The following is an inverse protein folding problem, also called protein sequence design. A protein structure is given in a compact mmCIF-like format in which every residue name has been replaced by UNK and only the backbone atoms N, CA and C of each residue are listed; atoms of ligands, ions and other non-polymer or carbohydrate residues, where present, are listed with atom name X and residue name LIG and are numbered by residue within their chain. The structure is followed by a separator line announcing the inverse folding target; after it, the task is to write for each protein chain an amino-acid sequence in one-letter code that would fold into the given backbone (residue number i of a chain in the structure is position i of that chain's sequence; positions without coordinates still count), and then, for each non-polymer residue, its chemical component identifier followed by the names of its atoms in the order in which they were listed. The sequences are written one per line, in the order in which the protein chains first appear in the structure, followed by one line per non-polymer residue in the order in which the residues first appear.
data_IF_996515994855
#
_entry.id   IF_996515994855
#
_cell.length_a   1.000
_cell.length_b   1.000
_cell.length_c   1.000
_cell.angle_alpha   90.00
_cell.angle_beta   90.00
_cell.angle_gamma   90.00
#
_symmetry.space_group_name_H-M   'P 1'
#
loop_
_entity.id
_entity.type
_entity.pdbx_description
1 polymer ?
#
# COMPACT_ATOMS: atom_id res chain seq x y z
N UNK A 1 -43.03 -61.14 -55.57
CA UNK A 1 -41.87 -59.92 -56.23
C UNK A 1 -43.00 -58.77 -55.35
N UNK A 2 -41.88 -58.46 -54.47
CA UNK A 2 -41.88 -56.55 -53.27
C UNK A 2 -43.36 -56.30 -53.78
N UNK A 3 -43.43 -55.44 -52.27
CA UNK A 3 -42.70 -55.26 -51.03
C UNK A 3 -43.51 -54.89 -50.08
N UNK A 4 -43.39 -54.85 -49.10
CA UNK A 4 -44.15 -54.84 -47.64
C UNK A 4 -43.71 -53.82 -47.08
N UNK A 5 -44.39 -52.49 -46.86
CA UNK A 5 -44.81 -51.77 -45.83
C UNK A 5 -45.33 -51.78 -44.78
N UNK A 6 -44.25 -51.54 -43.81
CA UNK A 6 -44.87 -51.89 -42.18
C UNK A 6 -44.93 -50.13 -41.52
N UNK A 7 -45.58 -49.75 -41.09
CA UNK A 7 -45.72 -48.07 -40.55
C UNK A 7 -45.12 -48.75 -39.11
N UNK A 8 -43.64 -48.26 -38.84
CA UNK A 8 -43.49 -48.24 -37.51
C UNK A 8 -43.67 -46.83 -36.58
N UNK A 9 -44.98 -47.09 -35.70
CA UNK A 9 -45.46 -46.49 -34.93
C UNK A 9 -43.87 -46.49 -33.67
N UNK A 10 -43.12 -45.68 -33.64
CA UNK A 10 -42.24 -45.28 -32.81
C UNK A 10 -42.33 -44.42 -31.74
N UNK A 11 -42.36 -45.20 -30.82
CA UNK A 11 -42.57 -44.45 -29.40
C UNK A 11 -41.05 -43.56 -29.04
N UNK A 12 -40.63 -42.67 -29.06
CA UNK A 12 -39.93 -42.47 -28.52
C UNK A 12 -39.51 -42.04 -27.24
N UNK A 13 -38.97 -42.96 -26.73
CA UNK A 13 -38.95 -42.69 -24.83
C UNK A 13 -37.78 -41.85 -25.11
N UNK A 14 -37.99 -40.31 -24.94
CA UNK A 14 -37.19 -39.27 -23.94
C UNK A 14 -35.84 -39.45 -22.91
N UNK A 15 -35.63 -40.43 -23.06
CA UNK A 15 -34.43 -40.39 -22.06
C UNK A 15 -33.61 -39.16 -21.59
N UNK A 16 -34.13 -38.48 -20.60
CA UNK A 16 -33.75 -37.20 -19.31
C UNK A 16 -32.55 -37.87 -19.25
N UNK A 17 -31.99 -38.06 -19.71
CA UNK A 17 -30.43 -37.92 -19.44
C UNK A 17 -29.95 -36.45 -18.07
N UNK A 18 -29.77 -36.76 -17.05
CA UNK A 18 -29.55 -35.35 -16.06
C UNK A 18 -28.21 -35.14 -16.76
N UNK A 19 -28.40 -34.02 -17.41
CA UNK A 19 -27.38 -33.07 -17.61
C UNK A 19 -26.94 -32.67 -16.12
N UNK A 20 -26.28 -33.58 -15.30
CA UNK A 20 -25.25 -33.23 -13.98
C UNK A 20 -24.19 -31.92 -14.21
N UNK A 21 -25.16 -30.64 -13.98
CA UNK A 21 -24.53 -29.53 -13.81
C UNK A 21 -22.91 -29.19 -12.84
N UNK A 22 -22.14 -29.67 -13.73
CA UNK A 22 -20.67 -29.96 -13.51
C UNK A 22 -20.77 -28.39 -12.52
N UNK A 23 -21.39 -28.22 -11.74
CA UNK A 23 -20.97 -27.59 -10.25
C UNK A 23 -19.64 -27.78 -10.29
N UNK A 24 -18.07 -27.57 -10.82
CA UNK A 24 -16.66 -27.98 -10.13
C UNK A 24 -17.39 -27.63 -8.48
N UNK A 25 -16.95 -28.64 -7.41
CA UNK A 25 -17.39 -28.25 -6.08
C UNK A 25 -15.59 -27.56 -6.06
N UNK A 26 -15.98 -26.45 -5.11
CA UNK A 26 -14.73 -25.42 -4.91
C UNK A 26 -14.25 -25.89 -3.97
N UNK A 27 -13.43 -27.12 -4.17
CA UNK A 27 -11.98 -27.73 -3.15
C UNK A 27 -11.05 -26.67 -2.61
N UNK A 28 -11.09 -26.31 -1.82
CA UNK A 28 -10.44 -26.16 -0.68
C UNK A 28 -8.88 -26.82 -0.28
N UNK A 29 -7.73 -26.07 -0.46
CA UNK A 29 -6.65 -26.36 -0.68
C UNK A 29 -6.01 -26.47 0.86
N UNK A 30 -5.64 -27.25 1.34
CA UNK A 30 -4.95 -27.21 2.55
C UNK A 30 -3.22 -26.20 2.39
N UNK A 31 -2.99 -25.13 2.64
CA UNK A 31 -1.64 -24.43 2.18
C UNK A 31 -0.42 -24.89 3.70
N UNK A 32 0.65 -25.21 3.24
CA UNK A 32 1.23 -25.77 4.11
C UNK A 32 1.45 -24.34 5.28
N UNK A 33 1.55 -23.27 4.02
CA UNK A 33 2.05 -21.67 5.17
C UNK A 33 0.64 -21.16 4.41
N UNK A 34 -0.07 -20.15 5.25
CA UNK A 34 -1.05 -19.01 5.10
C UNK A 34 -0.62 -17.99 3.62
N UNK A 35 0.78 -18.16 3.49
CA UNK A 35 1.67 -17.25 2.75
C UNK A 35 1.41 -17.47 1.25
N UNK A 36 1.67 -18.97 1.32
CA UNK A 36 1.53 -19.65 -0.27
C UNK A 36 0.66 -18.97 -1.11
N UNK A 37 1.16 -18.90 -2.19
CA UNK A 37 0.23 -18.34 -3.58
C UNK A 37 -1.12 -19.83 -3.81
N UNK A 38 -1.89 -19.12 -3.98
CA UNK A 38 -3.08 -20.24 -4.05
C UNK A 38 -2.82 -20.57 -6.09
N UNK A 39 -3.71 -21.36 -6.49
CA UNK A 39 -3.62 -21.18 -7.67
C UNK A 39 -4.43 -20.55 -8.34
N UNK A 40 -4.30 -20.00 -9.15
CA UNK A 40 -5.43 -18.51 -10.03
C UNK A 40 -6.17 -19.37 -11.13
N UNK A 41 -6.90 -20.19 -11.47
CA UNK A 41 -7.57 -20.91 -12.69
C UNK A 41 -8.50 -19.72 -13.61
N UNK A 42 -9.39 -18.59 -12.66
CA UNK A 42 -10.13 -17.98 -12.75
C UNK A 42 -9.33 -16.67 -13.79
N UNK A 43 -8.59 -16.45 -13.21
CA UNK A 43 -7.23 -15.46 -13.56
C UNK A 43 -6.59 -15.76 -14.94
N UNK A 44 -5.95 -17.35 -14.92
CA UNK A 44 -5.63 -18.25 -15.57
C UNK A 44 -6.12 -18.14 -17.45
N UNK A 45 -7.67 -18.63 -17.12
CA UNK A 45 -8.28 -18.48 -18.46
C UNK A 45 -9.07 -17.62 -19.14
N UNK A 46 -9.13 -16.50 -18.11
CA UNK A 46 -9.50 -15.01 -18.68
C UNK A 46 -8.46 -14.12 -19.34
N UNK A 47 -9.12 -14.30 -20.56
CA UNK A 47 -8.40 -13.73 -21.95
C UNK A 47 -8.63 -12.28 -22.38
N UNK A 48 -7.31 -11.25 -22.44
CA UNK A 48 -7.04 -10.03 -22.13
C UNK A 48 -7.72 -9.53 -24.14
N UNK A 49 -9.13 -8.53 -23.78
CA UNK A 49 -10.34 -8.50 -24.74
C UNK A 49 -9.79 -7.58 -26.25
N UNK A 50 -8.58 -7.10 -25.71
CA UNK A 50 -7.91 -5.72 -26.71
C UNK A 50 -6.88 -5.90 -26.79
N UNK A 51 -5.61 -7.55 -26.90
CA UNK A 51 -4.54 -7.61 -26.84
C UNK A 51 -4.31 -7.20 -28.42
N UNK A 52 -5.29 -7.45 -29.58
CA UNK A 52 -4.84 -6.70 -31.56
C UNK A 52 -4.58 -5.70 -31.30
N UNK A 53 -4.93 -4.87 -30.18
CA UNK A 53 -5.05 -3.40 -29.98
C UNK A 53 -3.81 -2.33 -29.27
N UNK A 54 -3.70 -3.04 -28.19
CA UNK A 54 -3.64 -1.87 -27.40
C UNK A 54 -2.09 -1.27 -27.32
N UNK A 55 -1.42 -1.62 -28.28
CA UNK A 55 0.35 -1.37 -28.87
C UNK A 55 0.01 -0.41 -29.48
N UNK A 56 -1.24 0.28 -29.87
CA UNK A 56 -0.90 1.56 -30.82
C UNK A 56 -1.94 2.45 -29.99
N UNK A 57 -2.11 2.60 -28.87
CA UNK A 57 -3.75 3.43 -28.14
C UNK A 57 -2.44 3.71 -27.16
N UNK A 58 -2.68 4.92 -26.67
CA UNK A 58 -2.36 5.35 -24.95
C UNK A 58 -3.80 5.82 -24.43
N UNK A 59 -3.47 5.24 -23.08
CA UNK A 59 -3.99 5.24 -21.61
C UNK A 59 -4.84 6.30 -21.50
N UNK A 60 -3.89 7.83 -21.33
CA UNK A 60 -4.79 8.60 -20.88
C UNK A 60 -5.52 9.75 -22.31
N UNK A 61 -5.65 8.99 -23.25
CA UNK A 61 -6.92 9.22 -24.33
C UNK A 61 -8.09 8.37 -24.64
N UNK A 62 -9.12 9.28 -24.06
CA UNK A 62 -10.68 8.73 -23.65
C UNK A 62 -10.86 7.99 -25.28
N UNK A 63 -10.85 7.29 -25.71
CA UNK A 63 -11.74 6.95 -27.63
C UNK A 63 -13.85 6.67 -26.82
N UNK A 64 -13.64 7.11 -28.25
CA UNK A 64 -14.81 6.71 -28.67
C UNK A 64 -15.95 4.90 -27.77
N UNK A 65 -16.92 5.50 -27.27
CA UNK A 65 -17.25 4.60 -26.18
C UNK A 65 -16.79 4.36 -24.88
N UNK A 66 -16.10 5.35 -24.37
CA UNK A 66 -15.07 5.41 -22.80
C UNK A 66 -14.09 4.71 -22.95
N UNK A 67 -13.23 4.12 -23.63
CA UNK A 67 -11.92 2.95 -23.59
C UNK A 67 -10.96 3.88 -23.35
N UNK A 68 -10.42 4.07 -22.55
CA UNK A 68 -9.11 4.59 -22.30
C UNK A 68 -7.85 2.78 -21.93
N UNK A 69 -7.17 2.90 -22.77
CA UNK A 69 -6.13 1.93 -22.79
C UNK A 69 -4.77 2.23 -23.95
N UNK A 70 -3.84 1.37 -23.26
CA UNK A 70 -2.21 1.63 -23.59
C UNK A 70 -1.35 0.43 -22.87
N UNK A 71 -0.39 0.89 -23.57
CA UNK A 71 1.27 -0.02 -23.08
C UNK A 71 1.59 0.98 -21.54
N UNK A 72 1.91 0.81 -20.75
CA UNK A 72 2.63 1.24 -19.95
C UNK A 72 4.21 1.00 -19.30
N UNK A 73 4.56 1.41 -18.26
CA UNK A 73 6.17 1.26 -17.87
C UNK A 73 5.68 1.40 -15.95
N UNK A 74 5.91 0.27 -15.54
CA UNK A 74 5.84 0.47 -14.05
C UNK A 74 7.01 1.55 -13.54
N UNK A 75 6.90 2.96 -13.01
CA UNK A 75 7.46 3.75 -12.23
C UNK A 75 7.60 3.86 -11.01
N UNK A 76 7.13 3.67 -10.08
CA UNK A 76 7.53 3.17 -8.87
C UNK A 76 5.75 2.17 -8.26
N UNK A 77 6.29 1.45 -7.04
CA UNK A 77 4.66 0.89 -6.29
C UNK A 77 4.53 1.71 -5.29
N UNK A 78 2.88 1.91 -4.58
CA UNK A 78 2.48 2.22 -3.55
C UNK A 78 2.12 2.18 -2.84
N UNK A 79 1.42 0.50 -2.71
CA UNK A 79 0.51 -0.55 -2.35
C UNK A 79 -0.03 -1.69 -3.19
N UNK A 80 -1.01 -2.27 -2.19
CA UNK A 80 -1.76 -3.62 -2.93
C UNK A 80 -2.82 -3.34 -4.43
N UNK A 81 -3.31 -1.63 -4.16
CA UNK A 81 -4.36 -1.18 -5.14
C UNK A 81 -3.79 -0.33 -5.27
N UNK A 82 -2.36 0.44 -5.65
CA UNK A 82 -2.28 1.32 -5.83
C UNK A 82 -1.08 1.58 -6.68
N UNK A 83 -0.08 2.12 -7.66
CA UNK A 83 0.83 2.75 -8.68
C UNK A 83 0.65 3.47 -9.47
N UNK A 84 2.32 3.79 -9.59
CA UNK A 84 2.74 5.01 -10.63
C UNK A 84 3.40 4.17 -11.54
N UNK A 85 2.68 4.63 -12.89
CA UNK A 85 3.16 4.30 -14.03
C UNK A 85 3.61 5.39 -15.59
N UNK A 86 4.37 4.75 -16.46
CA UNK A 86 4.97 5.91 -17.44
C UNK A 86 4.08 5.48 -18.47
N UNK A 87 3.79 6.37 -19.44
CA UNK A 87 2.96 6.56 -20.42
C UNK A 87 3.48 7.21 -21.71
N UNK A 88 3.72 6.41 -22.82
CA UNK A 88 4.47 6.86 -23.93
C UNK A 88 3.49 7.88 -24.33
N UNK A 89 4.03 9.17 -24.81
CA UNK A 89 3.20 10.73 -24.91
C UNK A 89 2.83 11.11 -24.15
N UNK A 90 2.70 11.07 -22.72
CA UNK A 90 2.10 11.68 -21.37
C UNK A 90 3.24 11.90 -20.46
N UNK A 91 3.40 12.84 -20.59
CA UNK A 91 3.93 13.88 -19.49
C UNK A 91 4.56 12.94 -17.92
N UNK A 92 2.91 13.29 -17.37
CA UNK A 92 3.15 13.00 -16.45
C UNK A 92 3.01 11.84 -15.67
N UNK A 93 2.91 11.70 -14.52
CA UNK A 93 3.15 10.06 -14.06
C UNK A 93 1.60 9.72 -13.93
N UNK A 94 1.04 8.40 -14.70
CA UNK A 94 -0.24 8.13 -14.29
C UNK A 94 0.02 7.02 -13.09
N UNK A 95 -0.79 8.08 -11.69
CA UNK A 95 -1.02 7.06 -10.38
C UNK A 95 -2.44 6.49 -10.87
N UNK A 96 -2.19 5.54 -10.87
CA UNK A 96 -3.42 4.52 -10.89
C UNK A 96 -4.22 3.86 -9.52
N UNK A 97 -5.22 3.84 -9.41
CA UNK A 97 -6.20 2.98 -8.82
C UNK A 97 -6.73 1.98 -9.16
N UNK A 98 -6.38 1.00 -8.72
CA UNK A 98 -6.95 -0.14 -9.41
C UNK A 98 -8.33 -0.65 -9.00
N UNK A 99 -9.00 -0.72 -10.25
CA UNK A 99 -10.39 -0.75 -10.22
C UNK A 99 -10.92 -2.84 -9.56
N UNK A 100 -12.34 -2.63 -8.87
CA UNK A 100 -13.04 -3.50 -8.37
C UNK A 100 -12.25 -4.46 -7.11
N UNK A 101 -11.11 -3.44 -6.62
CA UNK A 101 -10.40 -4.07 -5.56
C UNK A 101 -10.27 -2.81 -4.81
N UNK A 102 -10.01 -3.51 -3.12
CA UNK A 102 -9.47 -3.00 -2.21
C UNK A 102 -8.60 -3.69 -1.12
N UNK A 103 -7.19 -3.59 -1.15
CA UNK A 103 -6.28 -4.45 -0.29
C UNK A 103 -6.33 -3.76 0.82
N UNK A 104 -6.01 -4.00 2.03
CA UNK A 104 -6.02 -3.39 3.22
C UNK A 104 -4.82 -2.70 3.68
N UNK A 105 -4.63 -1.69 4.57
CA UNK A 105 -4.00 -0.71 3.91
C UNK A 105 -2.42 -1.23 4.90
N UNK A 106 -0.97 -0.71 3.88
CA UNK A 106 0.11 -1.08 4.26
C UNK A 106 0.87 0.01 4.75
N UNK A 107 0.58 1.27 4.57
CA UNK A 107 1.08 2.63 4.77
C UNK A 107 1.25 3.36 5.94
N UNK A 108 0.13 4.45 5.49
CA UNK A 108 -0.14 5.09 6.69
C UNK A 108 -0.80 4.83 8.22
N UNK A 109 -1.58 3.63 7.54
CA UNK A 109 -2.07 2.50 8.14
C UNK A 109 -1.59 1.02 7.94
N UNK A 110 -1.35 0.46 9.09
CA UNK A 110 -0.85 -1.28 8.57
C UNK A 110 -2.34 -2.10 9.06
N UNK A 111 -2.73 -2.89 7.83
CA UNK A 111 -3.74 -4.05 8.66
C UNK A 111 -3.52 -5.04 8.20
N UNK A 112 -3.76 -6.12 8.69
CA UNK A 112 -3.52 -7.92 7.91
C UNK A 112 -3.86 -7.66 6.90
N UNK A 113 -2.59 -8.56 6.37
CA UNK A 113 -2.75 -8.60 4.53
C UNK A 113 -2.34 -7.76 3.83
N UNK A 114 -2.20 -6.30 4.11
CA UNK A 114 -1.88 -5.53 3.78
C UNK A 114 -0.58 -5.57 3.30
N UNK A 115 0.47 -5.58 3.92
CA UNK A 115 1.88 -5.38 4.15
C UNK A 115 2.41 -6.70 2.30
N UNK A 116 2.06 -7.77 2.82
CA UNK A 116 1.82 -8.82 1.70
C UNK A 116 0.76 -8.60 0.29
N UNK A 117 -0.04 -8.07 0.24
CA UNK A 117 -0.61 -7.70 -0.52
C UNK A 117 0.24 -6.39 -1.89
N UNK A 118 0.80 -5.65 -0.78
CA UNK A 118 1.64 -4.34 -1.02
C UNK A 118 3.08 -5.33 -1.97
N UNK A 119 3.84 -6.41 -1.33
CA UNK A 119 4.72 -6.97 -2.22
C UNK A 119 4.42 -7.77 -3.18
N UNK A 120 3.10 -8.28 -2.95
CA UNK A 120 2.77 -9.63 -4.29
C UNK A 120 2.59 -8.24 -5.47
N UNK A 121 1.92 -7.34 -5.01
CA UNK A 121 1.56 -6.08 -6.50
C UNK A 121 3.10 -6.12 -7.47
N UNK A 122 3.75 -5.56 -6.35
CA UNK A 122 5.34 -5.17 -6.44
C UNK A 122 6.29 -6.41 -7.21
N UNK A 123 6.16 -7.34 -6.71
CA UNK A 123 6.58 -8.53 -7.52
C UNK A 123 6.68 -8.76 -8.86
N UNK A 124 5.06 -8.77 -8.38
CA UNK A 124 4.39 -8.51 -10.35
C UNK A 124 4.64 -7.83 -11.25
N UNK A 125 4.95 -6.43 -10.76
CA UNK A 125 5.04 -5.13 -11.19
C UNK A 125 6.58 -5.06 -12.00
N UNK A 126 7.35 -5.26 -11.07
CA UNK A 126 8.57 -5.30 -11.09
C UNK A 126 9.33 -5.88 -12.21
N UNK A 127 8.97 -6.93 -12.77
CA UNK A 127 9.53 -8.41 -13.19
C UNK A 127 8.38 -8.36 -14.63
N UNK A 128 7.08 -7.52 -14.67
CA UNK A 128 6.49 -7.88 -15.90
C UNK A 128 6.94 -7.45 -17.09
N UNK A 129 7.11 -8.46 -18.11
CA UNK A 129 7.62 -8.15 -19.13
C UNK A 129 6.88 -7.01 -20.05
N UNK A 130 5.26 -7.18 -20.03
CA UNK A 130 4.14 -5.85 -20.61
C UNK A 130 3.39 -5.71 -19.50
N UNK A 131 2.97 -4.29 -19.54
CA UNK A 131 1.76 -3.79 -18.67
C UNK A 131 1.06 -2.96 -19.57
N UNK A 132 -0.39 -3.36 -19.80
CA UNK A 132 -1.26 -2.28 -20.07
C UNK A 132 -2.79 -2.69 -19.00
N UNK A 133 -2.59 -1.05 -19.39
CA UNK A 133 -3.10 -0.11 -18.64
C UNK A 133 -5.17 -0.05 -19.40
N UNK A 134 -5.83 -0.33 -18.54
CA UNK A 134 -7.41 -0.35 -19.60
C UNK A 134 -8.46 0.33 -18.82
N UNK A 135 -9.63 1.16 -19.10
CA UNK A 135 -10.45 1.43 -18.62
C UNK A 135 -11.91 1.92 -18.95
N UNK A 136 -13.17 1.70 -18.38
CA UNK A 136 -14.23 1.70 -19.38
C UNK A 136 -14.81 3.47 -18.41
N UNK A 137 -14.43 4.38 -19.10
CA UNK A 137 -14.48 5.62 -18.42
C UNK A 137 -15.61 6.00 -18.38
N UNK A 138 -16.64 5.94 -19.27
CA UNK A 138 -18.12 5.62 -19.51
C UNK A 138 -18.77 4.70 -17.94
N UNK A 139 -18.38 3.78 -17.61
CA UNK A 139 -19.00 3.17 -16.22
C UNK A 139 -18.32 3.67 -15.14
N UNK A 140 -16.64 3.96 -15.08
CA UNK A 140 -16.36 3.86 -14.08
C UNK A 140 -15.57 5.37 -13.90
N UNK A 141 -15.46 6.10 -14.55
CA UNK A 141 -15.31 7.67 -14.41
C UNK A 141 -13.48 7.69 -14.78
N UNK A 142 -13.05 8.34 -15.37
CA UNK A 142 -11.62 8.60 -16.16
C UNK A 142 -10.50 8.49 -14.61
N UNK A 143 -11.44 9.25 -13.40
CA UNK A 143 -10.23 9.59 -12.19
C UNK A 143 -11.42 8.84 -11.01
N UNK A 144 -10.83 8.88 -10.08
CA UNK A 144 -11.29 8.61 -8.45
C UNK A 144 -12.00 10.46 -8.14
N UNK A 145 -12.65 9.57 -7.04
CA UNK A 145 -13.54 10.71 -6.73
C UNK A 145 -12.48 12.31 -6.02
N UNK A 146 -11.14 12.19 -5.79
CA UNK A 146 -10.44 12.94 -5.68
C UNK A 146 -9.62 13.48 -6.65
N UNK A 147 -9.77 13.18 -8.11
CA UNK A 147 -9.50 13.46 -8.87
C UNK A 147 -7.70 13.43 -8.94
N UNK A 148 -7.38 12.59 -8.20
CA UNK A 148 -5.78 12.77 -8.22
C UNK A 148 -5.34 11.37 -8.87
N UNK A 149 -6.07 10.49 -8.80
CA UNK A 149 -5.74 9.18 -9.31
C UNK A 149 -6.49 8.91 -10.73
N UNK A 150 -6.13 8.35 -11.80
CA UNK A 150 -6.71 7.53 -12.99
C UNK A 150 -7.10 6.17 -12.30
N UNK A 151 -8.41 5.96 -12.66
CA UNK A 151 -9.00 4.58 -12.26
C UNK A 151 -8.76 3.33 -13.70
N UNK A 152 -7.95 2.33 -13.31
CA UNK A 152 -7.68 1.60 -14.61
C UNK A 152 -7.64 -0.17 -14.12
N UNK A 153 -7.93 -0.63 -14.77
CA UNK A 153 -7.52 -2.55 -15.20
C UNK A 153 -6.03 -2.83 -15.30
N UNK A 154 -5.20 -3.61 -14.70
CA UNK A 154 -3.54 -3.89 -15.47
C UNK A 154 -3.80 -5.12 -15.92
N UNK A 155 -3.34 -5.45 -17.07
CA UNK A 155 -3.56 -6.62 -17.72
C UNK A 155 -1.55 -6.70 -18.34
N UNK A 156 -1.13 -7.80 -17.74
CA UNK A 156 0.54 -7.80 -17.60
C UNK A 156 0.39 -8.99 -18.21
N UNK A 157 2.02 -9.17 -18.98
CA UNK A 157 2.76 -10.55 -19.44
C UNK A 157 3.75 -10.46 -18.46
N UNK A 158 3.87 -11.88 -17.93
CA UNK A 158 4.82 -12.58 -17.78
C UNK A 158 6.38 -12.55 -18.16
N UNK A 159 6.02 -12.87 -19.54
CA UNK A 159 7.17 -12.77 -20.09
C UNK A 159 6.97 -12.91 -21.63
N UNK A 160 7.63 -12.50 -22.91
CA UNK A 160 7.25 -12.54 -24.32
C UNK A 160 6.04 -13.26 -24.46
N UNK A 161 6.20 -14.68 -24.33
CA UNK A 161 5.58 -15.58 -24.85
C UNK A 161 3.96 -16.22 -23.97
N UNK A 162 4.05 -15.48 -22.90
CA UNK A 162 3.14 -15.88 -21.87
C UNK A 162 1.59 -14.58 -22.36
N UNK A 163 1.02 -15.55 -22.07
CA UNK A 163 -0.72 -15.11 -21.96
C UNK A 163 -0.77 -13.98 -20.95
N UNK A 164 -1.63 -13.29 -21.37
CA UNK A 164 -1.97 -11.77 -20.67
C UNK A 164 -2.95 -12.08 -19.47
N UNK A 165 -2.63 -11.97 -18.22
CA UNK A 165 -2.84 -12.09 -16.71
C UNK A 165 -3.73 -10.79 -16.20
N UNK A 166 -4.91 -10.87 -15.90
CA UNK A 166 -5.44 -9.55 -15.07
C UNK A 166 -4.81 -9.50 -13.54
N UNK A 167 -4.45 -8.21 -13.13
CA UNK A 167 -3.57 -8.25 -11.85
C UNK A 167 -4.87 -8.27 -10.44
N UNK A 168 -5.20 -7.21 -11.21
CA UNK A 168 -6.65 -6.92 -10.51
C UNK A 168 -7.85 -8.11 -9.55
N UNK A 169 -7.59 -8.84 -10.55
CA UNK A 169 -8.63 -10.61 -10.45
C UNK A 169 -7.71 -11.44 -9.58
N UNK A 170 -6.52 -11.66 -9.88
CA UNK A 170 -5.57 -12.47 -9.49
C UNK A 170 -5.48 -11.73 -7.99
N UNK A 171 -5.01 -10.54 -7.49
CA UNK A 171 -5.23 -10.52 -6.09
C UNK A 171 -6.45 -10.44 -5.71
N UNK A 172 -8.23 -10.44 -6.19
CA UNK A 172 -9.04 -11.30 -5.36
C UNK A 172 -9.09 -13.06 -5.44
N UNK A 173 -8.05 -13.45 -6.02
CA UNK A 173 -8.27 -15.01 -6.53
C UNK A 173 -7.45 -15.35 -5.33
N UNK A 174 -5.93 -14.70 -5.36
CA UNK A 174 -4.89 -14.61 -4.28
C UNK A 174 -5.62 -14.03 -2.62
N UNK A 175 -6.81 -13.69 -2.64
CA UNK A 175 -7.86 -13.31 -1.48
C UNK A 175 -7.15 -12.14 -0.92
N UNK A 176 -6.12 -11.47 -1.54
CA UNK A 176 -5.13 -10.02 -1.14
C UNK A 176 -6.18 -9.29 -0.94
N UNK A 177 -7.50 -9.21 -1.61
CA UNK A 177 -8.62 -8.09 -1.81
C UNK A 177 -10.16 -8.65 -1.53
N UNK A 178 -10.85 -8.37 -1.35
CA UNK A 178 -12.60 -8.81 -1.52
C UNK A 178 -12.95 -7.95 -2.92
N UNK A 179 -13.61 -8.70 -3.85
CA UNK A 179 -14.23 -8.11 -4.85
C UNK A 179 -15.02 -6.99 -4.33
N UNK A 180 -15.12 -5.82 -4.94
CA UNK A 180 -15.30 -4.40 -4.89
C UNK A 180 -16.30 -3.98 -5.92
N UNK A 181 -15.86 -4.64 -7.10
CA UNK A 181 -17.15 -4.26 -8.27
C UNK A 181 -18.15 -4.96 -8.37
N UNK A 182 -18.92 -3.80 -8.61
CA UNK A 182 -20.71 -4.22 -8.46
C UNK A 182 -21.29 -3.48 -9.59
N UNK A 183 -20.63 -3.32 -10.89
CA UNK A 183 -20.84 -2.32 -12.22
C UNK A 183 -20.18 -3.69 -13.31
N UNK A 184 -21.45 -3.95 -13.83
CA UNK A 184 -20.44 -4.24 -15.26
C UNK A 184 -20.02 -3.14 -16.20
N UNK A 185 -18.65 -3.78 -16.90
CA UNK A 185 -17.82 -2.47 -17.76
C UNK A 185 -18.60 -3.26 -19.21
N UNK A 186 -18.54 -2.51 -20.18
CA UNK A 186 -18.63 -2.57 -21.39
C UNK A 186 -17.94 -2.91 -22.23
N UNK A 187 -16.97 -3.53 -21.63
CA UNK A 187 -15.53 -3.15 -22.62
C UNK A 187 -15.30 -5.40 -22.08
N UNK A 188 -15.95 -6.10 -21.18
CA UNK A 188 -15.79 -6.99 -20.92
C UNK A 188 -16.25 -7.90 -19.32
N UNK A 189 -16.71 -8.71 -19.16
CA UNK A 189 -17.50 -9.75 -17.94
C UNK A 189 -16.59 -9.20 -16.97
N UNK A 190 -15.87 -8.22 -16.38
CA UNK A 190 -15.12 -7.74 -15.26
C UNK A 190 -15.53 -8.63 -14.33
N UNK A 191 -17.25 -8.18 -13.94
CA UNK A 191 -17.81 -8.17 -12.89
C UNK A 191 -18.00 -10.00 -12.12
N UNK A 192 -18.39 -11.00 -13.56
CA UNK A 192 -18.58 -12.13 -13.34
C UNK A 192 -17.50 -12.73 -12.73
N UNK A 193 -16.63 -12.09 -13.19
CA UNK A 193 -14.97 -12.82 -13.49
C UNK A 193 -14.28 -12.89 -11.56
N UNK A 194 -14.93 -11.62 -10.99
CA UNK A 194 -14.53 -11.44 -9.75
C UNK A 194 -15.16 -12.08 -8.65
N UNK A 195 -16.30 -12.37 -9.20
CA UNK A 195 -17.50 -13.23 -8.24
C UNK A 195 -17.17 -14.41 -8.44
N UNK A 196 -16.56 -15.17 -9.26
CA UNK A 196 -16.39 -16.30 -9.79
C UNK A 196 -14.69 -16.49 -9.09
N UNK A 197 -14.11 -15.27 -8.83
CA UNK A 197 -13.05 -15.69 -8.56
C UNK A 197 -12.81 -15.38 -6.71
N UNK A 198 -13.52 -14.74 -6.36
CA UNK A 198 -14.13 -14.19 -5.07
C UNK A 198 -14.45 -15.81 -4.00
N UNK A 199 -14.84 -16.30 -4.83
CA UNK A 199 -16.03 -18.02 -4.47
C UNK A 199 -15.17 -18.68 -3.56
N UNK A 200 -14.43 -19.13 -4.04
CA UNK A 200 -13.24 -19.93 -3.47
C UNK A 200 -12.40 -19.49 -1.33
N UNK A 201 -12.27 -18.10 -1.86
CA UNK A 201 -11.61 -17.31 -1.14
C UNK A 201 -12.75 -17.39 0.21
N UNK A 202 -14.16 -17.12 -0.02
CA UNK A 202 -15.08 -16.93 1.12
C UNK A 202 -14.89 -18.56 1.52
N UNK A 203 -15.39 -19.57 0.53
CA UNK A 203 -15.89 -20.83 1.09
C UNK A 203 -14.52 -21.77 1.81
N UNK A 204 -13.49 -21.38 1.52
CA UNK A 204 -11.75 -21.37 2.66
C UNK A 204 -11.57 -20.79 3.30
N UNK A 205 -12.21 -19.56 3.56
CA UNK A 205 -11.31 -18.50 4.51
C UNK A 205 -10.13 -18.14 4.39
N UNK A 206 -9.45 -18.23 3.01
CA UNK A 206 -8.37 -17.67 2.90
C UNK A 206 -8.23 -16.16 3.38
N UNK A 207 -7.24 -15.88 3.67
CA UNK A 207 -6.19 -14.48 4.19
C UNK A 207 -7.62 -13.26 4.55
N UNK A 208 -8.22 -12.72 3.63
CA UNK A 208 -9.15 -11.38 4.13
C UNK A 208 -10.69 -11.90 4.51
N UNK A 209 -10.45 -13.03 3.60
CA UNK A 209 -11.99 -13.86 4.05
C UNK A 209 -11.96 -14.94 5.68
N UNK A 210 -10.90 -14.55 6.69
CA UNK A 210 -11.10 -15.24 7.66
C UNK A 210 -9.65 -15.64 8.02
N UNK A 211 -8.75 -16.07 7.68
CA UNK A 211 -7.41 -16.50 8.34
C UNK A 211 -6.51 -15.57 8.50
N UNK A 212 -6.09 -15.75 9.81
CA UNK A 212 -4.91 -14.33 10.16
C UNK A 212 -3.98 -14.22 9.48
N UNK A 213 -3.40 -13.15 9.48
CA UNK A 213 -1.92 -12.80 8.82
C UNK A 213 -0.92 -13.37 9.97
N UNK A 214 -0.29 -14.19 9.31
CA UNK A 214 1.12 -14.80 10.28
C UNK A 214 2.14 -13.74 10.76
N UNK A 215 2.28 -12.98 9.66
CA UNK A 215 2.85 -11.47 9.70
C UNK A 215 2.28 -10.25 10.44
N UNK A 216 1.20 -10.27 10.99
CA UNK A 216 1.07 -9.73 11.68
C UNK A 216 1.10 -9.43 13.30
N UNK A 217 1.52 -8.77 13.66
CA UNK A 217 1.66 -8.52 15.01
C UNK A 217 0.26 -7.77 15.34
N UNK A 218 -0.85 -9.06 16.15
CA UNK A 218 -1.87 -9.31 17.20
C UNK A 218 -1.74 -8.36 18.45
N UNK A 219 -0.56 -8.59 19.28
CA UNK A 219 -0.19 -8.44 20.57
C UNK A 219 -0.45 -7.52 21.26
N UNK A 220 -0.46 -7.07 22.27
CA UNK A 220 -0.83 -5.62 22.88
C UNK A 220 0.89 -5.51 23.85
N UNK A 221 1.59 -6.06 23.04
CA UNK A 221 2.74 -6.30 23.75
C UNK A 221 3.54 -4.79 22.87
N UNK A 222 3.79 -3.80 23.56
CA UNK A 222 4.30 -3.01 23.13
C UNK A 222 6.25 -2.30 23.23
N UNK A 223 7.01 -1.94 22.92
CA UNK A 223 8.46 -1.71 23.27
C UNK A 223 8.56 -0.43 22.70
N UNK A 224 9.54 0.09 23.54
CA UNK A 224 9.46 1.39 23.84
C UNK A 224 11.08 1.85 23.72
N UNK A 225 11.40 1.47 22.31
CA UNK A 225 13.28 1.71 21.87
C UNK A 225 13.56 3.57 21.50
N UNK A 226 14.69 3.62 21.73
CA UNK A 226 15.08 5.05 20.94
C UNK A 226 15.13 4.81 19.63
N UNK A 227 15.14 5.76 19.35
CA UNK A 227 15.01 6.24 17.77
C UNK A 227 15.89 5.77 16.98
N UNK A 228 17.01 5.98 17.22
CA UNK A 228 18.77 5.46 16.95
C UNK A 228 18.69 4.07 17.11
N UNK A 229 18.22 2.96 18.32
CA UNK A 229 18.37 1.76 18.19
C UNK A 229 17.39 1.11 17.57
N UNK A 230 16.26 1.59 17.46
CA UNK A 230 15.02 1.04 16.44
C UNK A 230 16.01 1.01 14.82
N UNK A 231 16.06 2.20 14.49
CA UNK A 231 17.19 2.40 13.15
C UNK A 231 17.92 1.19 12.68
N UNK A 232 19.01 1.23 13.91
CA UNK A 232 20.36 0.11 13.59
C UNK A 232 19.62 -1.41 14.03
N UNK A 233 18.63 -1.51 14.89
CA UNK A 233 18.22 -3.00 15.04
C UNK A 233 17.01 -3.23 14.61
N UNK A 234 16.32 -2.95 13.61
CA UNK A 234 14.91 -2.57 12.81
C UNK A 234 14.24 -4.60 12.56
N UNK A 235 15.33 -5.11 12.21
CA UNK A 235 14.94 -6.26 11.89
C UNK A 235 13.97 -6.94 13.08
N UNK A 236 14.94 -6.57 14.79
CA UNK A 236 14.49 -7.42 15.96
C UNK A 236 12.90 -7.38 16.30
N UNK A 237 12.51 -5.70 14.97
CA UNK A 237 11.30 -4.87 15.65
C UNK A 237 10.60 -6.22 14.49
N UNK A 238 10.87 -6.96 13.95
CA UNK A 238 10.17 -7.50 12.96
C UNK A 238 10.41 -6.61 11.37
N UNK A 239 10.61 -5.60 11.47
CA UNK A 239 10.75 -4.97 9.66
C UNK A 239 11.74 -5.88 9.09
N UNK A 240 10.83 -6.51 7.90
CA UNK A 240 11.26 -7.64 6.73
C UNK A 240 10.84 -7.13 5.63
N UNK A 241 11.49 -7.49 4.46
CA UNK A 241 11.26 -7.41 3.36
C UNK A 241 10.03 -8.36 2.82
N UNK A 242 9.62 -9.29 3.55
CA UNK A 242 8.61 -10.14 3.52
C UNK A 242 7.50 -10.10 4.16
N UNK A 243 7.46 -8.82 4.24
CA UNK A 243 5.78 -8.38 4.67
C UNK A 243 5.16 -8.59 6.30
N UNK A 244 6.01 -7.90 7.33
CA UNK A 244 5.33 -8.26 8.29
C UNK A 244 4.82 -7.03 9.04
N UNK A 245 4.18 -6.64 9.24
CA UNK A 245 3.32 -5.26 10.35
C UNK A 245 4.82 -4.65 11.55
N UNK A 246 5.64 -5.56 11.64
CA UNK A 246 6.41 -4.87 12.93
C UNK A 246 5.59 -5.16 14.22
N UNK A 247 6.85 -4.70 15.03
CA UNK A 247 6.13 -4.73 16.67
C UNK A 247 5.37 -3.29 16.58
N UNK A 248 4.39 -3.62 17.58
CA UNK A 248 3.94 -2.08 17.89
C UNK A 248 5.02 -1.49 19.30
N UNK A 249 5.13 -0.43 19.15
CA UNK A 249 6.25 0.59 19.48
C UNK A 249 5.42 1.92 20.09
N UNK A 250 6.15 1.93 20.98
CA UNK A 250 6.00 3.44 21.16
C UNK A 250 7.40 4.28 21.06
N UNK A 251 7.31 5.46 20.86
CA UNK A 251 8.56 6.47 20.41
C UNK A 251 8.26 7.51 21.22
N UNK A 252 9.84 8.10 21.65
CA UNK A 252 9.93 9.12 22.66
C UNK A 252 10.61 10.27 21.81
N UNK A 253 10.30 11.32 21.36
CA UNK A 253 10.82 11.79 20.26
C UNK A 253 10.64 13.68 20.38
N UNK A 254 11.93 14.50 19.85
CA UNK A 254 11.65 16.08 19.60
C UNK A 254 11.09 15.94 18.77
N UNK A 255 9.87 16.74 18.34
CA UNK A 255 9.27 17.50 16.82
C UNK A 255 10.38 18.22 16.26
N UNK A 256 11.34 18.01 15.14
CA UNK A 256 12.23 18.31 14.55
C UNK A 256 11.47 19.72 13.38
N UNK A 257 10.28 18.68 12.84
CA UNK A 257 9.83 18.97 11.37
C UNK A 257 8.44 18.66 11.43
N UNK A 258 7.86 19.71 10.42
CA UNK A 258 6.50 18.86 10.26
C UNK A 258 6.32 19.11 8.50
N UNK A 259 5.47 18.17 8.15
CA UNK A 259 5.29 18.14 6.85
C UNK A 259 3.48 17.36 6.39
N UNK A 260 3.14 18.56 6.42
CA UNK A 260 1.21 18.41 6.09
C UNK A 260 0.95 17.88 7.80
N UNK A 261 0.01 16.90 7.80
CA UNK A 261 0.02 15.79 9.08
C UNK A 261 1.14 15.17 9.43
N UNK A 262 2.71 15.31 8.72
CA UNK A 262 3.45 13.79 9.00
C UNK A 262 4.50 14.63 9.58
N UNK A 263 5.16 14.11 10.72
CA UNK A 263 6.32 15.13 10.88
C UNK A 263 7.67 14.13 11.35
N UNK A 264 8.96 14.93 11.84
CA UNK A 264 9.97 13.83 11.72
C UNK A 264 10.35 13.93 13.32
N UNK A 265 10.97 13.38 14.19
CA UNK A 265 10.82 12.86 15.56
C UNK A 265 12.77 12.81 15.55
N UNK A 266 13.12 13.52 16.00
CA UNK A 266 14.58 13.72 16.50
C UNK A 266 14.88 12.80 18.49
N UNK A 267 15.82 11.86 18.39
CA UNK A 267 16.20 11.43 19.48
C UNK A 267 16.54 12.33 20.67
N UNK A 268 15.97 12.03 22.13
CA UNK A 268 16.26 12.58 23.02
C UNK A 268 17.39 12.09 24.03
N UNK A 269 17.54 10.75 24.04
CA UNK A 269 18.77 10.34 24.96
C UNK A 269 19.83 9.25 24.45
N UNK A 270 19.47 9.47 23.03
CA UNK A 270 20.68 8.43 22.72
C UNK A 270 21.11 9.19 21.13
N UNK A 271 22.25 9.44 21.46
CA UNK A 271 23.50 10.25 20.76
C UNK A 271 24.45 9.08 20.28
N UNK A 272 24.87 9.54 19.03
CA UNK A 272 25.45 8.96 18.13
C UNK A 272 27.52 9.47 19.04
N UNK A 273 27.67 8.38 19.33
CA UNK A 273 28.92 8.54 19.57
C UNK A 273 30.08 9.14 18.85
N UNK A 274 29.88 8.57 17.36
CA UNK A 274 30.93 8.94 16.58
C UNK A 274 31.01 10.14 15.89
N UNK A 275 29.67 10.61 15.91
CA UNK A 275 29.28 11.77 14.88
C UNK A 275 29.03 12.91 16.77
N UNK A 276 28.50 12.67 17.82
CA UNK A 276 28.39 13.48 18.65
C UNK A 276 26.85 13.73 18.43
N UNK A 277 25.76 13.63 18.04
CA UNK A 277 24.47 14.04 17.45
C UNK A 277 23.67 13.04 17.26
N UNK A 278 22.01 13.82 17.37
CA UNK A 278 20.87 12.99 17.67
C UNK A 278 20.32 12.13 16.00
N UNK A 279 20.05 10.82 16.21
CA UNK A 279 19.64 10.45 15.14
C UNK A 279 17.89 10.91 14.84
N UNK A 280 17.40 10.84 13.98
CA UNK A 280 15.85 11.08 13.38
C UNK A 280 14.96 10.32 12.79
N UNK A 281 13.96 9.95 12.65
CA UNK A 281 13.05 9.39 11.92
C UNK A 281 11.80 10.44 11.41
N UNK A 282 11.43 9.58 10.34
CA UNK A 282 10.13 10.28 9.73
C UNK A 282 8.83 9.61 10.36
N UNK A 283 7.89 10.52 10.51
CA UNK A 283 6.89 9.81 11.04
C UNK A 283 5.82 9.85 10.12
N UNK A 284 5.26 9.17 9.34
CA UNK A 284 4.15 9.11 8.43
C UNK A 284 2.82 9.15 9.08
N UNK A 285 2.09 10.04 9.10
CA UNK A 285 0.44 10.22 9.23
C UNK A 285 -0.20 9.89 8.74
N UNK A 286 0.06 9.67 7.35
CA UNK A 286 -0.90 9.95 6.16
C UNK A 286 -1.43 11.38 5.97
N UNK A 287 -2.94 11.51 5.49
CA UNK A 287 -3.56 12.24 4.94
C UNK A 287 -4.19 12.58 6.36
N UNK A 288 -5.41 14.08 6.22
CA UNK A 288 -6.18 14.32 7.20
C UNK A 288 -6.24 13.73 8.85
N UNK A 289 -5.32 13.11 9.33
CA UNK A 289 -5.14 12.91 10.56
C UNK A 289 -5.71 13.73 11.94
N UNK A 290 -5.20 15.40 11.05
CA UNK A 290 -5.52 16.39 12.11
C UNK A 290 -3.98 16.78 13.01
N UNK A 291 -3.55 15.96 13.02
CA UNK A 291 -2.43 15.68 14.03
C UNK A 291 -1.32 17.34 14.07
N UNK A 292 -1.08 17.42 12.56
CA UNK A 292 -0.59 18.75 13.21
C UNK A 292 -1.26 20.28 13.27
N UNK A 293 -2.47 20.20 13.87
CA UNK A 293 -3.31 20.63 14.76
C UNK A 293 -3.13 20.52 15.86
N UNK A 294 -2.62 20.02 16.58
CA UNK A 294 -2.36 19.55 18.34
C UNK A 294 -0.68 19.25 18.38
N UNK A 295 0.20 18.95 17.58
CA UNK A 295 1.80 18.57 18.01
C UNK A 295 2.42 19.80 17.11
N UNK A 296 3.51 20.43 17.85
CA UNK A 296 4.32 21.35 17.07
C UNK A 296 6.00 21.25 17.29
N UNK A 297 6.37 21.65 16.39
CA UNK A 297 7.83 21.91 16.16
C UNK A 297 8.38 22.48 18.05
N UNK A 298 9.28 21.79 18.21
CA UNK A 298 9.96 21.84 19.78
C UNK A 298 9.24 21.25 20.45
N UNK A 299 7.84 20.44 20.54
CA UNK A 299 7.09 19.60 21.39
C UNK A 299 7.94 18.40 22.01
N UNK A 300 8.17 17.68 22.52
CA UNK A 300 8.57 16.59 22.58
C UNK A 300 7.61 15.03 23.35
N UNK A 301 7.31 14.81 22.71
CA UNK A 301 6.16 13.49 22.13
C UNK A 301 6.35 12.24 22.57
N UNK A 302 5.65 11.33 23.22
CA UNK A 302 5.48 10.47 23.10
C UNK A 302 4.47 9.44 22.31
N UNK A 303 4.37 8.86 21.16
CA UNK A 303 3.69 8.36 20.16
C UNK A 303 3.17 6.95 20.00
N UNK A 304 2.63 6.13 20.13
CA UNK A 304 2.50 5.10 19.73
C UNK A 304 2.40 4.78 18.16
N UNK A 305 3.46 3.71 17.60
CA UNK A 305 3.54 3.67 16.11
C UNK A 305 3.72 2.06 15.50
N UNK A 306 4.08 2.16 14.37
CA UNK A 306 5.04 0.59 14.40
C UNK A 306 6.29 1.08 13.37
N UNK A 307 6.99 0.34 12.99
CA UNK A 307 8.17 1.34 12.11
C UNK A 307 8.10 0.30 10.80
N UNK A 308 8.39 0.71 9.61
CA UNK A 308 8.24 0.22 8.52
C UNK A 308 9.35 0.82 7.12
N UNK A 309 9.46 -0.03 6.18
CA UNK A 309 10.64 0.00 5.48
C UNK A 309 9.52 0.65 3.89
N UNK A 310 9.85 2.13 3.70
CA UNK A 310 9.36 2.97 2.64
C UNK A 310 10.94 3.23 1.72
N UNK A 311 11.15 2.90 0.65
CA UNK A 311 12.21 3.16 -0.26
C UNK A 311 13.65 2.82 0.49
N UNK A 312 14.02 1.89 1.24
CA UNK A 312 14.94 1.32 1.53
C UNK A 312 15.38 2.22 3.03
N UNK A 313 14.30 3.30 3.24
CA UNK A 313 14.56 3.88 4.57
C UNK A 313 13.24 3.30 5.69
N UNK A 314 13.91 3.43 6.57
CA UNK A 314 12.96 2.76 7.91
C UNK A 314 12.06 4.19 8.28
N UNK A 315 10.62 4.56 8.31
CA UNK A 315 9.77 5.05 8.81
C UNK A 315 8.92 4.78 9.57
N UNK A 316 8.56 5.51 10.90
CA UNK A 316 7.36 5.03 11.61
C UNK A 316 5.99 5.49 10.92
N UNK A 317 5.26 4.84 11.01
CA UNK A 317 3.87 4.45 10.40
C UNK A 317 2.49 3.79 11.09
N UNK A 318 1.23 3.70 11.31
CA UNK A 318 0.18 3.33 12.04
C UNK A 318 0.46 4.56 13.06
N UNK A 319 0.85 5.63 12.92
CA UNK A 319 0.76 6.70 14.12
C UNK A 319 -0.80 6.61 14.85
N UNK A 320 -0.50 6.48 16.05
CA UNK A 320 -2.05 6.75 17.37
C UNK A 320 -2.30 8.19 17.39
N UNK A 321 -2.63 8.75 16.71
CA UNK A 321 -2.90 10.27 16.44
C UNK A 321 -4.04 10.96 17.50
N UNK A 322 -4.94 9.54 18.37
CA UNK A 322 -5.85 10.44 19.28
C UNK A 322 -4.91 11.01 20.15
N UNK A 323 -5.40 12.54 20.40
CA UNK A 323 -5.16 12.91 22.12
C UNK A 323 -5.91 12.56 23.25
N UNK A 324 -6.90 11.25 23.32
CA UNK A 324 -7.35 10.59 24.13
C UNK A 324 -7.94 9.24 24.59
N UNK A 325 -7.85 8.63 25.32
CA UNK A 325 -7.54 7.17 25.28
C UNK A 325 -6.47 6.52 25.64
N UNK A 326 -6.20 5.06 25.43
CA UNK A 326 -5.33 4.23 26.58
C UNK A 326 -3.81 4.18 24.99
N UNK A 327 -4.19 4.49 24.36
CA UNK A 327 -2.66 4.87 23.06
C UNK A 327 -3.18 6.22 22.35
N UNK A 328 -3.70 7.10 23.51
CA UNK A 328 -3.39 8.30 23.06
C UNK A 328 -1.66 9.23 22.62
N UNK A 329 -1.36 9.86 22.31
CA UNK A 329 -0.09 11.10 22.19
C UNK A 329 -0.04 11.32 23.56
N UNK A 330 1.11 11.62 24.38
CA UNK A 330 1.54 12.17 25.27
C UNK A 330 2.73 13.27 25.07
N UNK A 331 2.61 14.44 25.56
CA UNK A 331 3.38 15.80 25.81
C UNK A 331 4.32 15.47 26.92
N UNK A 332 5.43 15.26 26.93
CA UNK A 332 6.69 15.33 27.68
C UNK A 332 7.35 16.63 27.91
N UNK A 333 7.24 17.68 26.67
CA UNK A 333 7.80 18.62 27.14
C UNK A 333 6.46 19.36 25.74
N UNK A 334 6.47 20.94 26.21
CA UNK A 334 5.92 21.30 25.04
C UNK A 334 6.27 22.77 24.33
N UNK A 335 6.32 23.39 23.38
CA UNK A 335 6.89 24.71 22.45
C UNK A 335 6.24 25.36 23.33
N UNK A 336 6.99 26.41 23.22
CA UNK A 336 5.89 27.59 23.53
C UNK A 336 5.10 28.02 22.63
N UNK A 337 5.44 27.84 21.49
CA UNK A 337 4.43 27.57 20.47
C UNK A 337 2.95 26.24 20.11
N UNK A 338 3.01 25.54 21.18
CA UNK A 338 2.10 24.87 20.84
C UNK A 338 0.71 25.38 20.68
N UNK A 339 -0.57 24.80 20.06
CA UNK A 339 -1.82 24.72 19.53
C UNK A 339 -2.30 24.31 21.24
N UNK A 340 -2.19 23.13 22.05
CA UNK A 340 -2.77 22.27 23.35
C UNK A 340 -2.97 23.13 24.01
N UNK A 341 -1.65 24.17 24.02
CA UNK A 341 -1.47 25.69 25.25
C UNK A 341 -2.05 26.47 24.70
N UNK A 342 -3.44 27.09 24.87
CA UNK A 342 -3.44 28.89 24.28
C UNK A 342 -2.16 29.51 24.94
N UNK A 343 -1.94 30.46 24.38
CA UNK A 343 -0.76 32.04 24.55
C UNK A 343 -1.48 32.60 25.86
N UNK A 344 -1.65 31.68 26.98
CA UNK A 344 -2.35 32.12 27.79
C UNK A 344 -2.35 31.66 29.10
N UNK A 345 -0.80 31.28 29.66
CA UNK A 345 -0.29 31.31 31.08
C UNK A 345 0.83 32.16 31.24
N UNK A 346 1.23 33.17 31.94
CA UNK A 346 2.55 33.77 31.85
C UNK A 346 3.36 32.67 32.61
N UNK A 347 4.40 32.75 32.33
CA UNK A 347 5.33 32.15 32.53
C UNK A 347 5.97 31.37 34.31
N UNK A 348 4.87 32.62 34.96
CA UNK A 348 5.16 32.24 36.27
C UNK A 348 3.98 31.08 36.73
N UNK A 349 3.27 30.85 36.00
CA UNK A 349 1.89 29.83 36.36
C UNK A 349 2.49 28.20 36.64
N UNK A 350 3.95 27.99 35.40
CA UNK A 350 4.20 26.47 35.85
C UNK A 350 4.48 26.54 37.34
N UNK A 351 3.73 25.13 37.55
CA UNK A 351 4.41 24.73 38.82
C UNK A 351 5.79 24.54 38.89
N UNK A 352 6.38 25.50 39.58
CA UNK A 352 7.42 25.24 40.11
C UNK A 352 8.47 23.84 40.45
N UNK A 353 8.93 23.22 39.65
CA UNK A 353 9.43 22.19 40.18
C UNK A 353 9.09 20.42 39.67
N UNK A 354 8.38 20.91 38.52
CA UNK A 354 8.60 19.07 37.57
C UNK A 354 9.89 19.42 37.35
N UNK A 355 10.61 17.86 37.32
CA UNK A 355 11.95 17.85 36.83
C UNK A 355 11.67 17.07 35.32
N UNK A 356 10.98 17.12 35.01
CA UNK A 356 10.62 16.61 33.59
C UNK A 356 10.41 17.99 32.52
N UNK A 357 10.62 19.25 33.00
CA UNK A 357 10.57 20.16 31.85
C UNK A 357 11.98 20.88 31.47
N UNK A 358 12.94 20.78 32.65
CA UNK A 358 14.21 21.23 32.60
C UNK A 358 15.36 20.50 32.20
N UNK A 359 15.79 21.09 30.80
CA UNK A 359 16.72 19.92 29.69
C UNK A 359 16.46 18.94 28.89
N UNK A 360 15.14 19.05 28.03
CA UNK A 360 15.55 18.43 26.64
C UNK A 360 16.65 19.59 26.69
N UNK A 361 18.39 19.32 25.83
CA UNK A 361 18.89 19.51 24.67
C UNK A 361 18.33 19.50 23.86
N UNK A 362 17.38 21.17 23.55
CA UNK A 362 16.55 20.83 22.03
C UNK A 362 17.60 21.38 20.84
N UNK A 363 18.47 20.52 20.56
CA UNK A 363 19.34 21.14 19.20
C UNK A 363 18.29 20.48 17.97
N UNK A 364 18.02 21.85 17.44
CA UNK A 364 17.17 21.62 16.07
C UNK A 364 17.73 21.94 15.12
N UNK A 365 19.02 22.13 15.29
CA UNK A 365 20.07 22.66 13.97
C UNK A 365 20.10 20.73 12.93
N UNK A 366 19.83 21.58 12.26
CA UNK A 366 20.07 19.88 11.07
C UNK A 366 21.58 19.93 10.30
N UNK A 367 21.92 19.05 10.09
CA UNK A 367 23.29 18.75 9.26
C UNK A 367 23.23 19.85 8.22
N UNK A 368 24.50 20.60 8.08
CA UNK A 368 24.41 21.54 6.53
C UNK A 368 25.41 20.28 5.98
N UNK A 369 24.69 20.09 4.67
CA UNK A 369 25.31 19.51 3.42
C UNK A 369 25.88 20.23 2.50
N UNK A 370 27.10 20.07 1.91
CA UNK A 370 27.49 20.48 0.76
C UNK A 370 26.82 19.96 -0.23
N UNK A 371 25.74 20.47 -0.64
CA UNK A 371 25.18 19.88 -1.77
C UNK A 371 25.91 19.20 -3.31
N UNK A 372 27.13 20.14 -3.15
CA UNK A 372 28.03 19.60 -4.43
C UNK A 372 28.55 18.19 -4.44
N UNK A 373 28.49 17.66 -2.70
CA UNK A 373 29.38 16.26 -2.98
C UNK A 373 28.38 15.08 -3.51
N UNK A 374 26.57 15.51 -3.78
CA UNK A 374 26.10 14.46 -3.96
C UNK A 374 25.81 14.34 -5.45
N UNK A 375 26.01 13.26 -6.11
CA UNK A 375 26.08 13.44 -7.70
C UNK A 375 24.77 11.98 -7.62
N UNK A 376 24.31 11.14 -6.72
CA UNK A 376 23.17 10.15 -7.02
C UNK A 376 22.74 9.80 -5.57
N UNK A 377 21.69 9.33 -5.49
CA UNK A 377 20.66 8.94 -4.06
C UNK A 377 21.61 7.96 -2.87
N UNK A 378 22.47 6.93 -3.52
CA UNK A 378 23.25 6.38 -2.35
C UNK A 378 23.82 7.27 -1.98
N UNK A 379 24.39 8.43 -2.25
CA UNK A 379 25.36 9.52 -1.76
C UNK A 379 24.84 10.19 -0.62
N UNK A 380 23.33 9.93 -0.16
CA UNK A 380 23.00 9.94 0.79
C UNK A 380 22.98 9.18 2.18
N UNK A 381 23.63 7.86 2.14
CA UNK A 381 23.57 7.04 2.68
C UNK A 381 24.05 6.99 3.83
N UNK A 382 25.37 7.88 4.05
CA UNK A 382 25.42 8.28 5.58
C UNK A 382 24.76 8.75 6.70
N UNK A 383 23.57 10.03 5.80
CA UNK A 383 22.76 10.65 6.40
C UNK A 383 21.83 9.92 6.57
N UNK A 384 21.45 8.58 6.62
CA UNK A 384 20.27 8.13 6.66
C UNK A 384 19.44 8.07 8.24
N UNK A 385 18.44 8.68 8.44
CA UNK A 385 18.00 8.93 10.06
C UNK A 385 18.59 9.92 10.47
N UNK A 386 19.02 11.43 9.69
CA UNK A 386 19.35 12.09 10.05
C UNK A 386 18.77 13.32 9.40
N UNK A 387 18.13 14.52 10.12
CA UNK A 387 17.87 15.81 9.41
C UNK A 387 18.92 16.15 8.37
N UNK A 388 18.50 16.65 7.82
CA UNK A 388 19.47 17.29 6.50
C UNK A 388 19.13 18.45 6.32
N UNK A 389 19.81 19.85 6.45
CA UNK A 389 19.96 20.73 5.33
C UNK A 389 20.22 20.56 3.91
N UNK A 390 20.30 21.15 3.23
CA UNK A 390 20.66 21.03 1.60
C UNK A 390 20.05 21.91 0.70
N UNK A 391 20.79 22.31 0.06
CA UNK A 391 20.37 23.13 -1.71
C UNK A 391 20.25 22.44 -2.56
N UNK A 392 19.06 21.40 -2.65
CA UNK A 392 19.40 20.55 -3.61
C UNK A 392 18.82 20.94 -4.75
N UNK A 393 19.85 20.78 -6.04
CA UNK A 393 19.48 20.69 -7.46
C UNK A 393 18.96 19.54 -8.10
N UNK A 394 17.42 19.14 -7.70
CA UNK A 394 17.41 17.99 -8.57
C UNK A 394 17.06 18.44 -9.82
N UNK A 395 18.53 17.77 -11.17
CA UNK A 395 18.45 17.87 -12.33
C UNK A 395 17.72 16.37 -12.79
N UNK A 396 16.28 16.53 -13.34
CA UNK A 396 15.70 15.28 -14.00
C UNK A 396 17.07 15.01 -15.40
N UNK A 397 17.87 13.85 -15.03
CA UNK A 397 18.43 13.57 -16.28
C UNK A 397 16.99 12.86 -17.53
N UNK A 398 16.77 13.29 -18.78
CA UNK A 398 15.75 13.30 -19.32
C UNK A 398 15.95 11.81 -20.43
#
# INVERSE_FOLDING_TARGET
MNKIFKTLLGLAMFALLPLSSCNPTLTCVVLDSPDDLLTTPITDSFKFPQEDVYASKTFTTVESGGLMLGQATLKSTTDGDTANFEVAGYAETVRLRFLGINTPESTAKVEPWGKKASIFVKNILEVAHTIVLINDAVVFGERDSSGNRHLGYIWYKPTADADFRLLNLEIVEQCYSKNFLFVNSTIAPYREKFEQAEARGIECKYRVHGTADPGYDYSDDVEEPTIRYLRDNYDEFGITEGGSSGKQLIISGLVVGQMGDSMVLRDITDVDDETGQYCSMYAYAGYNTALASVVTVGDVIKIYARATMYNGNIQLSDLKTNTTGKQKIEWLAISPNSPILPLAYPVSEYPDGDPRYDNYPTDISAYDMDASTFNSYEDFAPYSGYVVSARVTIRYVT
#
